data_IF_026588661979
#
_entry.id   IF_026588661979
#
_cell.length_a   1.000
_cell.length_b   1.000
_cell.length_c   1.000
_cell.angle_alpha   90.00
_cell.angle_beta   90.00
_cell.angle_gamma   90.00
#
_symmetry.space_group_name_H-M   'P 1'
#
loop_
_entity.id
_entity.type
_entity.pdbx_description
1 polymer ?
#
# COMPACT_ATOMS: atom_id res chain seq x y z
N UNK A 1 -17.92 -1.90 -7.81
CA UNK A 1 -16.10 -2.12 -7.26
C UNK A 1 -15.63 -1.84 -6.21
N UNK A 2 -15.32 -2.20 -5.23
CA UNK A 2 -14.66 -2.23 -4.01
C UNK A 2 -13.64 -1.33 -4.38
N UNK A 3 -13.73 -0.10 -4.08
CA UNK A 3 -12.70 1.26 -3.92
C UNK A 3 -11.66 0.90 -2.62
N UNK A 4 -10.56 -0.16 -2.50
CA UNK A 4 -10.03 -0.76 -1.83
C UNK A 4 -9.10 1.17 -0.97
N UNK A 5 -9.67 1.50 -0.09
CA UNK A 5 -8.15 2.84 0.47
C UNK A 5 -7.05 2.24 1.14
N UNK A 6 -6.15 2.80 0.22
CA UNK A 6 -4.40 2.28 1.01
C UNK A 6 -4.27 3.26 1.95
N UNK A 7 -4.06 3.20 3.06
CA UNK A 7 -3.51 4.15 4.05
C UNK A 7 -1.98 4.07 4.00
N UNK A 8 -1.28 5.38 3.80
CA UNK A 8 -0.40 5.49 3.24
C UNK A 8 0.14 6.74 4.45
N UNK A 9 1.34 7.05 5.21
CA UNK A 9 2.07 7.75 5.96
C UNK A 9 1.96 9.29 4.61
N UNK A 10 2.22 10.19 5.42
CA UNK A 10 2.18 11.66 4.58
C UNK A 10 4.23 11.41 3.83
N UNK A 11 5.06 11.02 4.15
CA UNK A 11 5.65 10.44 4.01
C UNK A 11 5.91 9.06 2.27
N UNK A 12 5.53 8.43 2.74
CA UNK A 12 5.22 7.66 1.40
C UNK A 12 4.51 8.08 0.41
N UNK A 13 3.46 9.05 0.85
CA UNK A 13 2.47 9.56 -0.16
C UNK A 13 3.22 10.74 -0.88
N UNK A 14 4.57 11.06 -0.08
CA UNK A 14 5.75 12.32 -1.30
C UNK A 14 6.49 11.46 -1.81
N UNK A 15 6.53 10.74 -1.32
CA UNK A 15 7.65 9.71 -2.60
C UNK A 15 6.64 8.85 -3.49
N UNK A 16 5.71 8.58 -3.60
CA UNK A 16 4.82 8.22 -4.60
C UNK A 16 4.72 9.49 -5.57
N UNK A 17 4.30 10.13 -5.00
CA UNK A 17 4.08 11.97 -5.77
C UNK A 17 5.54 11.91 -6.42
N UNK A 18 6.73 11.55 -5.55
CA UNK A 18 8.00 12.37 -6.71
C UNK A 18 8.31 11.34 -7.31
N UNK A 19 8.27 9.90 -7.28
CA UNK A 19 8.27 9.11 -7.94
C UNK A 19 7.48 9.13 -9.75
N UNK A 20 6.02 9.58 -9.23
CA UNK A 20 5.30 9.88 -10.24
C UNK A 20 5.87 10.72 -11.20
N UNK A 21 5.95 11.95 -10.83
CA UNK A 21 6.41 13.48 -11.28
C UNK A 21 8.31 12.90 -11.91
N UNK A 22 8.88 12.69 -11.36
CA UNK A 22 10.20 11.72 -12.31
C UNK A 22 9.60 10.74 -13.05
N UNK A 23 8.62 10.31 -13.16
CA UNK A 23 8.22 9.33 -14.63
C UNK A 23 8.16 10.22 -15.65
N UNK A 24 7.02 10.89 -15.33
CA UNK A 24 6.00 11.90 -15.83
C UNK A 24 7.05 13.15 -16.93
N UNK A 25 7.89 13.96 -15.74
CA UNK A 25 8.41 15.33 -16.49
C UNK A 25 10.09 15.00 -17.29
N UNK A 26 10.60 14.14 -16.48
CA UNK A 26 11.84 13.34 -17.04
C UNK A 26 12.09 12.65 -18.18
N UNK A 27 11.50 10.71 -17.37
CA UNK A 27 11.77 9.42 -17.82
C UNK A 27 11.27 9.46 -19.27
N UNK A 28 9.67 9.96 -19.31
CA UNK A 28 8.85 9.92 -20.43
C UNK A 28 9.02 10.53 -21.50
N UNK A 29 9.08 12.05 -21.06
CA UNK A 29 10.22 12.79 -22.16
C UNK A 29 11.39 12.54 -22.87
N UNK A 30 12.45 12.15 -22.12
CA UNK A 30 13.65 11.35 -22.68
C UNK A 30 13.52 10.54 -23.59
N UNK A 31 12.34 9.12 -23.38
CA UNK A 31 11.77 8.22 -24.39
C UNK A 31 11.55 8.47 -25.47
N UNK A 32 10.56 9.59 -25.12
CA UNK A 32 10.23 10.30 -26.24
C UNK A 32 10.92 10.45 -27.41
N UNK A 33 12.11 11.38 -27.28
CA UNK A 33 12.83 12.09 -27.38
C UNK A 33 13.99 11.05 -28.20
N UNK A 34 14.21 9.97 -27.46
CA UNK A 34 14.51 8.82 -28.22
C UNK A 34 14.03 8.20 -29.40
N UNK A 35 12.50 7.72 -29.10
CA UNK A 35 11.63 7.52 -30.24
C UNK A 35 11.81 8.59 -31.77
N UNK A 36 11.72 9.55 -31.27
CA UNK A 36 11.78 10.73 -32.44
C UNK A 36 13.17 10.73 -32.70
N UNK A 37 14.04 10.60 -32.07
CA UNK A 37 15.60 10.59 -32.95
C UNK A 37 15.90 9.10 -34.14
N UNK A 38 15.39 7.86 -33.25
CA UNK A 38 15.01 6.67 -33.83
C UNK A 38 14.65 6.84 -35.32
N UNK A 39 13.30 7.81 -35.74
CA UNK A 39 12.61 7.81 -36.50
C UNK A 39 13.61 8.23 -37.30
N UNK A 40 14.54 9.25 -37.41
CA UNK A 40 15.02 10.04 -38.22
C UNK A 40 16.09 8.83 -39.18
N UNK A 41 16.25 7.99 -37.94
CA UNK A 41 17.50 7.08 -39.05
C UNK A 41 16.87 5.62 -40.12
N UNK A 42 15.71 6.25 -40.37
CA UNK A 42 15.07 5.50 -41.75
C UNK A 42 14.20 4.24 -41.57
N UNK A 43 14.79 2.76 -41.60
CA UNK A 43 13.59 1.98 -41.89
C UNK A 43 14.05 1.70 -40.20
N UNK A 44 12.37 2.06 -40.31
CA UNK A 44 12.34 1.62 -38.11
C UNK A 44 11.58 0.03 -37.85
N UNK A 45 11.25 -0.80 -39.44
CA UNK A 45 11.56 -2.51 -38.86
C UNK A 45 12.60 -2.94 -38.54
N UNK A 46 13.35 -2.46 -38.87
CA UNK A 46 15.36 -2.86 -38.65
C UNK A 46 15.51 -2.22 -37.09
N UNK A 47 15.22 -1.00 -37.02
CA UNK A 47 16.06 -0.26 -35.90
C UNK A 47 15.36 -1.31 -34.85
N UNK A 48 16.00 -1.74 -34.39
CA UNK A 48 16.26 -1.97 -32.53
C UNK A 48 16.15 -1.02 -31.88
N UNK A 49 16.60 0.17 -31.56
CA UNK A 49 16.44 1.33 -30.73
C UNK A 49 15.11 1.74 -30.78
N UNK A 50 14.33 1.80 -31.93
CA UNK A 50 13.08 2.04 -31.94
C UNK A 50 12.14 1.31 -31.18
N UNK A 51 12.24 0.19 -31.57
CA UNK A 51 11.52 -0.92 -30.88
C UNK A 51 11.71 -0.98 -29.13
N UNK A 52 13.22 -1.39 -28.76
CA UNK A 52 13.37 -1.44 -27.45
C UNK A 52 12.91 0.24 -26.98
N UNK A 53 12.99 1.65 -27.41
CA UNK A 53 12.30 2.77 -27.05
C UNK A 53 11.12 2.59 -26.89
N UNK A 54 10.04 1.92 -27.65
CA UNK A 54 8.82 1.80 -27.82
C UNK A 54 8.33 0.43 -26.78
N UNK A 55 8.78 -0.36 -26.21
CA UNK A 55 8.89 -1.37 -24.80
C UNK A 55 9.50 -0.48 -24.03
N UNK A 56 10.40 0.04 -23.25
CA UNK A 56 10.41 1.16 -22.32
C UNK A 56 9.30 2.03 -22.26
N UNK A 57 8.37 2.82 -23.13
CA UNK A 57 7.40 4.04 -23.41
C UNK A 57 6.24 2.71 -22.61
N UNK A 58 5.73 1.57 -23.15
CA UNK A 58 5.04 0.99 -22.63
C UNK A 58 5.06 0.34 -20.93
N UNK A 59 6.42 0.16 -20.68
CA UNK A 59 6.55 -0.06 -18.92
C UNK A 59 6.44 1.02 -18.48
N UNK A 60 6.72 2.20 -19.04
CA UNK A 60 6.76 3.37 -18.11
C UNK A 60 5.30 4.22 -18.32
N UNK A 61 4.47 3.85 -19.31
CA UNK A 61 3.28 4.31 -18.82
C UNK A 61 2.73 3.57 -18.07
N UNK A 62 2.53 2.06 -17.83
CA UNK A 62 2.30 1.03 -17.50
C UNK A 62 2.29 1.13 -15.68
N UNK A 63 3.48 1.52 -15.45
CA UNK A 63 3.62 2.02 -14.06
C UNK A 63 3.41 3.96 -13.41
N UNK A 64 3.28 3.95 -14.62
CA UNK A 64 2.53 5.55 -14.56
C UNK A 64 1.17 5.40 -13.80
N UNK A 65 0.43 4.66 -14.48
CA UNK A 65 -0.98 4.58 -14.34
C UNK A 65 -1.24 3.55 -12.94
N UNK A 66 -0.40 2.54 -12.29
CA UNK A 66 -0.25 1.85 -11.52
C UNK A 66 0.41 3.13 -9.92
N UNK A 67 1.04 3.81 -10.03
CA UNK A 67 1.10 5.13 -9.15
C UNK A 67 -0.15 5.63 -9.69
N UNK A 68 -0.79 6.42 -10.03
CA UNK A 68 -1.61 7.24 -10.37
C UNK A 68 -3.14 6.71 -9.61
N UNK A 69 -3.21 5.55 -9.89
CA UNK A 69 -4.51 4.70 -9.08
C UNK A 69 -4.13 4.14 -7.57
N UNK A 70 -2.71 3.79 -7.65
CA UNK A 70 -2.61 4.09 -5.94
C UNK A 70 -2.42 5.54 -5.63
N UNK A 71 -2.05 6.25 -6.21
CA UNK A 71 -2.15 8.13 -4.81
C UNK A 71 -3.44 8.35 -4.93
N UNK A 72 -4.63 7.79 -6.04
CA UNK A 72 -5.89 8.28 -6.02
C UNK A 72 -6.34 7.41 -4.68
N UNK A 73 -6.48 6.25 -4.74
CA UNK A 73 -6.98 5.63 -3.68
C UNK A 73 -6.52 5.60 -2.05
N UNK A 74 -4.81 6.70 -1.96
CA UNK A 74 -4.19 6.80 -1.10
C UNK A 74 -4.88 7.66 0.02
N UNK A 75 -5.24 7.17 1.10
CA UNK A 75 -5.71 8.03 2.45
C UNK A 75 -4.44 8.42 2.83
N UNK A 76 -3.73 9.48 3.13
CA UNK A 76 -3.19 9.79 3.77
C UNK A 76 -3.23 10.12 5.54
N UNK A 77 -2.71 8.92 6.19
CA UNK A 77 -3.33 9.58 8.10
C UNK A 77 -1.83 9.93 8.56
N UNK A 78 -2.29 11.28 8.94
CA UNK A 78 -1.86 11.33 10.53
C UNK A 78 -0.80 9.84 11.65
N UNK A 79 0.18 10.22 12.21
CA UNK A 79 0.22 9.08 13.22
C UNK A 79 -0.75 8.99 14.10
N UNK A 80 -1.22 7.81 14.33
CA UNK A 80 -2.29 7.85 15.30
C UNK A 80 -2.24 8.55 16.66
N UNK A 81 -3.48 8.74 17.84
CA UNK A 81 -2.55 9.10 18.91
C UNK A 81 -2.31 7.86 19.69
N UNK A 82 -1.44 7.80 20.63
CA UNK A 82 -1.38 6.89 21.50
C UNK A 82 -2.12 6.88 22.87
N UNK A 83 -3.31 6.61 22.33
CA UNK A 83 -5.22 6.46 23.09
C UNK A 83 -5.52 5.13 23.53
N UNK A 84 -5.43 4.44 22.72
CA UNK A 84 -5.57 2.73 22.82
C UNK A 84 -6.50 2.63 21.73
N UNK A 85 -7.47 3.71 20.79
CA UNK A 85 -8.25 3.71 20.03
C UNK A 85 -7.83 3.13 18.53
N UNK A 86 -7.98 1.90 18.38
CA UNK A 86 -7.83 1.25 16.80
C UNK A 86 -8.25 1.66 15.61
N UNK A 87 -6.80 2.29 14.77
CA UNK A 87 -6.84 3.02 13.68
C UNK A 87 -6.06 2.57 12.84
N UNK A 88 -6.29 2.73 11.31
CA UNK A 88 -5.30 2.53 10.70
C UNK A 88 -4.01 2.92 10.94
N UNK A 89 -2.50 2.46 9.96
CA UNK A 89 -1.38 2.79 10.79
C UNK A 89 -0.84 2.55 12.07
N UNK A 90 -1.68 1.72 13.16
CA UNK A 90 -1.36 1.27 14.68
C UNK A 90 -1.10 -0.28 14.21
N UNK A 91 0.16 -0.62 15.18
CA UNK A 91 0.51 -1.59 15.71
C UNK A 91 -0.70 -2.30 16.66
N UNK A 92 -1.12 -3.53 16.36
CA UNK A 92 -2.94 -3.89 17.16
C UNK A 92 -1.96 -5.32 17.93
N UNK A 93 -2.04 -5.56 18.84
CA UNK A 93 -1.80 -6.75 20.13
C UNK A 93 -3.76 -7.46 19.78
N UNK A 94 -3.53 -8.77 19.62
CA UNK A 94 -5.13 -9.42 19.52
C UNK A 94 -4.70 -10.69 20.46
N UNK A 95 -5.56 -11.14 21.20
CA UNK A 95 -6.16 -12.36 21.83
C UNK A 95 -6.61 -13.71 21.36
N UNK A 96 -6.89 -14.46 20.94
CA UNK A 96 -8.00 -15.13 20.13
C UNK A 96 -8.48 -15.93 21.56
N UNK A 97 -10.06 -16.30 21.42
CA UNK A 97 -10.90 -16.16 22.40
C UNK A 97 -10.70 -17.78 23.16
N UNK A 98 -10.05 -17.90 24.31
CA UNK A 98 -9.38 -19.68 25.12
C UNK A 98 -7.90 -19.73 24.62
N UNK A 99 -7.54 -18.44 24.21
CA UNK A 99 -5.62 -18.64 23.69
C UNK A 99 -5.46 -17.72 24.98
N UNK A 100 -4.10 -18.14 25.63
CA UNK A 100 -2.84 -17.55 26.22
C UNK A 100 -1.76 -16.71 25.40
N UNK A 101 -1.81 -16.84 24.33
CA UNK A 101 -0.91 -16.18 23.35
C UNK A 101 -1.58 -14.86 22.90
N UNK A 102 -0.73 -14.21 22.62
CA UNK A 102 -1.04 -12.48 22.01
C UNK A 102 -0.22 -12.56 20.28
N UNK A 103 -1.06 -12.20 19.36
CA UNK A 103 -0.33 -12.08 17.95
C UNK A 103 -0.51 -10.03 17.79
N UNK A 104 0.85 -9.71 17.55
CA UNK A 104 0.79 -8.35 16.64
C UNK A 104 1.30 -7.93 15.35
N UNK A 105 0.30 -7.27 15.16
CA UNK A 105 0.40 -6.87 13.24
C UNK A 105 -0.06 -5.17 13.04
N UNK A 106 0.38 -5.04 12.25
CA UNK A 106 0.10 -3.67 11.74
C UNK A 106 -1.04 -3.52 10.92
N UNK A 107 -2.24 -2.45 11.42
CA UNK A 107 -3.54 -2.36 10.75
C UNK A 107 -2.79 -1.39 9.55
N UNK A 108 -2.94 -2.16 8.32
CA UNK A 108 -2.73 -0.97 7.24
C UNK A 108 -2.58 -1.62 5.72
N UNK A 109 -1.37 -1.54 5.55
CA UNK A 109 -1.04 -1.55 4.08
C UNK A 109 0.46 -2.17 4.39
N UNK A 110 0.70 -2.58 2.93
CA UNK A 110 2.06 -3.45 3.01
C UNK A 110 3.26 -2.38 2.63
N UNK A 111 3.04 -1.41 2.27
CA UNK A 111 3.62 0.15 1.72
C UNK A 111 3.82 0.21 3.15
N UNK A 112 3.66 0.58 4.19
CA UNK A 112 3.99 0.62 5.58
C UNK A 112 4.94 0.38 6.09
N UNK A 113 5.00 -1.19 6.05
CA UNK A 113 6.19 -2.02 6.30
C UNK A 113 7.45 -1.54 5.78
N UNK A 114 6.99 -0.95 4.52
CA UNK A 114 8.35 -0.38 3.38
C UNK A 114 9.06 0.30 4.38
N UNK A 115 8.12 1.55 4.84
CA UNK A 115 9.51 2.77 5.74
C UNK A 115 10.16 1.64 7.06
N UNK A 116 10.25 0.30 7.63
CA UNK A 116 11.23 0.01 8.80
C UNK A 116 11.06 -1.35 8.27
N UNK A 117 12.09 -1.75 7.40
CA UNK A 117 12.64 -2.73 7.05
C UNK A 117 13.46 -3.74 8.27
N UNK A 118 13.23 -3.07 9.39
CA UNK A 118 13.77 -3.76 10.32
C UNK A 118 12.60 -4.33 11.27
N UNK A 119 11.38 -3.88 10.67
CA UNK A 119 10.24 -4.55 12.14
C UNK A 119 9.23 -5.75 10.74
N UNK A 120 9.76 -6.78 11.05
CA UNK A 120 8.84 -8.12 10.85
C UNK A 120 7.35 -8.33 11.61
N UNK A 121 6.40 -7.41 11.15
CA UNK A 121 4.94 -7.74 11.59
C UNK A 121 4.27 -8.03 10.33
N UNK A 122 3.34 -8.44 10.42
CA UNK A 122 2.71 -9.01 9.59
C UNK A 122 1.18 -8.14 9.68
N UNK A 123 0.53 -7.67 8.30
CA UNK A 123 -0.21 -6.85 7.86
C UNK A 123 -1.63 -7.15 7.64
N UNK A 124 -2.57 -6.80 8.22
CA UNK A 124 -3.71 -6.93 8.14
C UNK A 124 -4.69 -5.74 7.92
N UNK A 125 -4.69 -5.78 6.52
CA UNK A 125 -5.96 -4.82 5.91
C UNK A 125 -7.34 -3.96 6.71
N UNK A 126 -7.18 -2.69 7.19
CA UNK A 126 -8.71 -2.73 7.23
C UNK A 126 -9.65 -2.91 6.91
N UNK A 127 -9.61 -3.03 5.88
CA UNK A 127 -10.50 -3.24 4.76
C UNK A 127 -11.15 -5.04 5.59
N UNK A 128 -10.20 -5.84 5.75
CA UNK A 128 -10.21 -7.36 6.11
C UNK A 128 -11.05 -7.86 7.16
N UNK A 129 -11.83 -8.75 7.00
CA UNK A 129 -12.91 -8.96 7.88
C UNK A 129 -12.28 -9.13 9.76
N UNK A 130 -11.08 -9.09 9.86
CA UNK A 130 -10.74 -8.79 10.87
C UNK A 130 -10.61 -7.14 11.22
N UNK A 131 -9.88 -6.65 10.50
CA UNK A 131 -9.72 -5.34 10.52
C UNK A 131 -11.02 -4.69 10.58
N UNK A 132 -12.48 -4.77 10.16
CA UNK A 132 -13.00 -4.47 9.78
C UNK A 132 -14.33 -4.49 11.35
N UNK A 133 -13.67 -6.10 11.50
CA UNK A 133 -14.84 -6.12 13.04
C UNK A 133 -13.73 -5.43 14.48
N UNK A 134 -12.75 -4.60 14.19
CA UNK A 134 -11.85 -4.36 15.43
C UNK A 134 -11.72 -2.75 14.97
N UNK A 135 -11.54 -2.03 14.31
CA UNK A 135 -11.93 -0.76 13.94
C UNK A 135 -12.30 0.31 14.38
N UNK A 136 -12.08 1.21 15.56
CA UNK A 136 -12.66 2.12 15.96
C UNK A 136 -13.05 1.35 17.21
N UNK A 137 -12.34 0.32 18.22
CA UNK A 137 -12.35 -0.47 19.49
C UNK A 137 -10.82 0.16 20.07
N UNK A 138 -11.35 -0.16 21.28
CA UNK A 138 -10.12 0.26 22.40
C UNK A 138 -9.15 -1.12 22.82
N UNK A 139 -8.44 -1.02 23.47
CA UNK A 139 -7.78 -2.19 24.43
C UNK A 139 -9.07 -2.45 25.56
N UNK A 140 -9.07 -3.52 25.84
CA UNK A 140 -10.14 -4.29 26.72
C UNK A 140 -11.22 -4.63 25.78
N UNK A 141 -11.58 -4.53 24.83
CA UNK A 141 -12.83 -4.32 24.04
C UNK A 141 -12.72 -6.20 23.76
N UNK A 142 -13.75 -6.65 22.65
CA UNK A 142 -13.55 -7.67 22.20
C UNK A 142 -14.35 -7.79 20.84
N UNK A 143 -14.37 -8.43 19.69
CA UNK A 143 -14.42 -8.64 18.48
C UNK A 143 -14.88 -9.77 17.95
N UNK A 144 -15.93 -9.94 17.33
CA UNK A 144 -16.20 -11.26 16.33
C UNK A 144 -15.99 -11.00 15.32
N UNK A 145 -15.33 -11.79 14.31
CA UNK A 145 -15.49 -11.83 12.92
C UNK A 145 -15.53 -13.32 12.21
N UNK A 146 -16.03 -13.05 10.53
CA UNK A 146 -15.84 -14.10 9.96
C UNK A 146 -15.11 -14.60 9.34
N UNK A 147 -14.23 -15.67 9.58
CA UNK A 147 -12.94 -16.05 8.61
C UNK A 147 -13.69 -16.63 7.37
N UNK A 148 -13.09 -16.19 6.01
CA UNK A 148 -13.20 -16.91 4.65
C UNK A 148 -13.68 -18.05 4.61
N UNK A 149 -13.70 -19.26 5.60
CA UNK A 149 -13.93 -20.31 5.84
C UNK A 149 -15.16 -20.69 7.01
N UNK A 150 -15.98 -19.48 6.74
CA UNK A 150 -17.40 -19.28 7.57
C UNK A 150 -17.28 -19.66 9.14
N UNK A 151 -16.20 -20.09 9.74
CA UNK A 151 -15.89 -19.42 11.31
C UNK A 151 -16.09 -18.58 11.59
N UNK A 152 -16.85 -18.48 12.90
CA UNK A 152 -16.91 -17.05 13.66
C UNK A 152 -15.38 -17.32 14.74
N UNK A 153 -14.95 -16.24 14.65
CA UNK A 153 -13.51 -16.08 15.64
C UNK A 153 -13.69 -14.74 16.49
N UNK A 154 -13.77 -14.94 17.65
CA UNK A 154 -13.52 -13.94 18.58
C UNK A 154 -12.45 -13.70 19.09
N UNK A 155 -11.95 -12.13 19.30
CA UNK A 155 -10.52 -11.80 19.60
C UNK A 155 -10.80 -10.82 20.53
N UNK A 156 -9.88 -10.63 21.29
CA UNK A 156 -9.64 -9.36 22.89
C UNK A 156 -8.75 -8.59 22.11
N UNK A 157 -8.66 -7.25 22.19
CA UNK A 157 -7.68 -6.16 22.00
C UNK A 157 -7.22 -6.23 23.14
N UNK A 158 -5.49 -6.09 23.20
CA UNK A 158 -5.30 -6.19 23.89
C UNK A 158 -4.22 -4.84 24.35
N UNK A 159 -3.77 -4.45 23.11
CA UNK A 159 -3.09 -3.07 22.89
C UNK A 159 -3.15 -2.83 21.79
N UNK A 160 -3.18 -0.82 21.92
CA UNK A 160 -3.40 -0.38 20.27
C UNK A 160 -2.23 0.78 20.61
N UNK A 161 -1.07 0.91 19.56
CA UNK A 161 -0.44 1.80 19.61
C UNK A 161 0.37 2.39 18.26
N UNK A 162 0.43 3.51 18.20
CA UNK A 162 0.98 3.71 17.01
C UNK A 162 2.11 3.68 16.13
N UNK A 163 2.69 3.03 15.10
CA UNK A 163 3.20 2.60 14.26
C UNK A 163 4.49 2.91 14.26
#
# INVERSE_FOLDING_TARGET
MSTETIWVTQEAYDRLVAELNRLKNEVLPDITQKIANAREEGDLKENGGYHAAREEQGKTDAQIRQLEDRLRRAEVGEVPADDGLVEAGMKVTIRFEGDTDTETFLLGSRELLSMDSSVDLDVYSPTSPLGEAIMGKSAGDTATYEAPNGKKITVEIVEAKPF
#
